data_IF_371570256164
#
_entry.id   IF_371570256164
#
_cell.length_a   1.000
_cell.length_b   1.000
_cell.length_c   1.000
_cell.angle_alpha   90.00
_cell.angle_beta   90.00
_cell.angle_gamma   90.00
#
_symmetry.space_group_name_H-M   'P 1'
#
loop_
_entity.id
_entity.type
_entity.pdbx_description
1 polymer ?
#
# COMPACT_ATOMS: atom_id res chain seq x y z
N UNK A 1 -8.56 -52.08 14.29
CA UNK A 1 -7.94 -51.62 12.89
C UNK A 1 -8.02 -49.96 12.68
N UNK A 2 -7.49 -48.72 13.04
CA UNK A 2 -7.56 -47.71 13.69
C UNK A 2 -7.85 -46.61 12.66
N UNK A 3 -8.71 -45.86 12.91
CA UNK A 3 -9.64 -44.71 12.46
C UNK A 3 -8.05 -43.73 11.71
N UNK A 4 -8.03 -43.34 10.19
CA UNK A 4 -6.97 -42.65 9.89
C UNK A 4 -7.63 -41.52 9.71
N UNK A 5 -6.91 -40.77 11.01
CA UNK A 5 -7.52 -39.26 10.92
C UNK A 5 -6.43 -38.39 9.97
N UNK A 6 -7.27 -37.91 8.92
CA UNK A 6 -7.05 -37.33 7.77
C UNK A 6 -7.10 -35.45 8.63
N UNK A 7 -5.94 -35.56 9.40
CA UNK A 7 -5.61 -33.96 9.72
C UNK A 7 -5.64 -32.65 9.01
N UNK A 8 -6.72 -32.15 9.06
CA UNK A 8 -6.79 -30.72 8.67
C UNK A 8 -5.74 -30.40 8.56
N UNK A 9 -5.35 -29.70 7.14
CA UNK A 9 -3.95 -29.36 6.98
C UNK A 9 -4.95 -27.68 7.16
N UNK A 10 -4.52 -27.18 8.15
CA UNK A 10 -4.84 -25.73 8.74
C UNK A 10 -3.21 -24.90 7.90
N UNK A 11 -4.38 -24.42 6.55
CA UNK A 11 -3.45 -23.31 5.91
C UNK A 11 -3.84 -22.14 6.73
N UNK A 12 -2.25 -22.15 7.45
CA UNK A 12 -2.07 -20.75 7.79
C UNK A 12 -2.10 -19.60 6.51
N UNK A 13 -3.61 -18.87 7.03
CA UNK A 13 -3.23 -17.48 6.21
C UNK A 13 -2.11 -16.96 6.57
N UNK A 14 -1.33 -16.74 5.40
CA UNK A 14 -0.24 -15.24 5.63
C UNK A 14 -1.34 -14.51 6.25
N UNK A 15 -1.19 -13.93 7.41
CA UNK A 15 -1.84 -12.51 7.84
C UNK A 15 -1.11 -11.61 6.54
N UNK A 16 -2.60 -11.36 6.50
CA UNK A 16 -2.41 -9.56 5.83
C UNK A 16 -1.97 -8.72 6.76
N UNK A 17 -0.75 -8.10 6.52
CA UNK A 17 -0.30 -7.00 6.99
C UNK A 17 0.36 -7.22 8.38
N UNK A 18 1.46 -7.67 8.19
CA UNK A 18 2.60 -7.35 9.20
C UNK A 18 3.07 -5.81 9.07
N UNK A 19 1.95 -5.29 9.88
CA UNK A 19 2.50 -3.98 10.44
C UNK A 19 2.76 -3.56 11.74
N UNK A 20 4.00 -3.56 11.59
CA UNK A 20 4.75 -2.93 12.71
C UNK A 20 4.10 -1.25 12.53
N UNK A 21 3.69 -1.01 13.69
CA UNK A 21 2.05 0.36 13.84
C UNK A 21 3.55 1.32 13.41
N UNK A 22 3.35 2.12 11.75
CA UNK A 22 3.44 2.71 11.47
C UNK A 22 2.85 4.05 12.23
N UNK A 23 3.14 5.08 13.15
CA UNK A 23 2.99 5.88 13.40
C UNK A 23 2.19 6.72 12.72
N UNK A 24 0.94 7.72 12.92
CA UNK A 24 -0.31 8.35 12.20
C UNK A 24 0.55 9.58 11.55
N UNK A 25 1.58 9.83 12.54
CA UNK A 25 2.33 11.34 12.74
C UNK A 25 3.55 11.28 11.12
N UNK A 26 4.09 9.58 11.28
CA UNK A 26 4.87 9.34 10.31
C UNK A 26 4.22 9.34 9.12
N UNK A 27 3.04 8.87 8.76
CA UNK A 27 2.47 8.49 7.65
C UNK A 27 2.27 10.10 7.13
N UNK A 28 1.41 10.98 8.31
CA UNK A 28 1.16 12.54 7.63
C UNK A 28 2.20 13.31 7.22
N UNK A 29 3.70 13.07 7.91
CA UNK A 29 4.38 13.54 7.45
C UNK A 29 5.34 12.63 5.65
N UNK A 30 4.83 11.69 5.82
CA UNK A 30 5.11 10.75 4.46
C UNK A 30 4.30 11.99 3.46
N UNK A 31 3.15 12.19 3.77
CA UNK A 31 2.21 12.34 3.01
C UNK A 31 2.49 14.12 2.52
N UNK A 32 3.13 14.77 3.35
CA UNK A 32 3.31 16.01 3.26
C UNK A 32 4.45 16.40 2.22
N UNK A 33 5.33 15.47 2.89
CA UNK A 33 7.02 15.80 2.16
C UNK A 33 6.72 15.13 0.49
N UNK A 34 6.12 13.98 0.25
CA UNK A 34 5.91 13.64 -1.04
C UNK A 34 5.03 14.41 -2.28
N UNK A 35 4.03 15.28 -0.87
CA UNK A 35 3.36 16.39 -2.37
C UNK A 35 4.02 17.37 -2.91
N UNK A 36 5.56 18.09 -1.73
CA UNK A 36 5.97 19.63 -1.61
C UNK A 36 7.41 19.12 -2.44
N UNK A 37 8.01 17.87 -2.36
CA UNK A 37 8.86 17.21 -3.14
C UNK A 37 9.08 17.34 -5.03
N UNK A 38 10.11 17.42 -5.37
CA UNK A 38 10.62 18.12 -6.52
C UNK A 38 10.81 16.37 -7.39
N UNK A 39 10.73 16.79 -8.83
CA UNK A 39 11.68 15.74 -9.61
C UNK A 39 13.24 15.09 -9.27
N UNK A 40 13.76 16.10 -8.76
CA UNK A 40 14.97 15.62 -8.34
C UNK A 40 15.41 15.16 -6.96
N UNK A 41 14.40 15.12 -6.35
CA UNK A 41 13.95 14.18 -4.88
C UNK A 41 13.45 13.36 -5.08
N UNK A 42 12.95 12.61 -6.14
CA UNK A 42 12.23 11.60 -6.71
C UNK A 42 12.73 10.22 -5.93
N UNK A 43 13.91 9.97 -6.40
CA UNK A 43 14.60 8.44 -5.76
C UNK A 43 14.48 8.16 -4.14
N UNK A 44 15.28 9.47 -3.92
CA UNK A 44 15.35 9.65 -2.55
C UNK A 44 13.61 9.90 -1.67
N UNK A 45 12.97 10.28 -2.04
CA UNK A 45 11.82 10.01 -1.63
C UNK A 45 11.31 8.76 -1.86
N UNK A 46 11.05 7.70 -2.77
CA UNK A 46 10.72 6.63 -2.93
C UNK A 46 11.36 5.71 -1.77
N UNK A 47 13.23 6.04 -1.76
CA UNK A 47 13.37 5.40 -0.78
C UNK A 47 13.44 5.61 0.53
N UNK A 48 12.64 6.66 1.35
CA UNK A 48 12.27 6.71 2.28
C UNK A 48 10.51 6.11 2.23
N UNK A 49 9.87 5.97 1.30
CA UNK A 49 9.06 5.58 1.87
C UNK A 49 8.94 4.29 1.46
N UNK A 50 9.70 3.70 1.00
CA UNK A 50 9.84 2.04 0.82
C UNK A 50 10.59 1.86 2.48
N UNK A 51 11.40 2.57 2.77
CA UNK A 51 11.29 2.01 4.18
C UNK A 51 10.72 2.36 5.18
N UNK A 52 10.06 3.49 5.08
CA UNK A 52 8.30 3.47 6.03
C UNK A 52 7.46 2.72 5.95
N UNK A 53 6.86 2.03 4.56
CA UNK A 53 5.66 1.59 4.30
C UNK A 53 6.08 0.06 4.05
N UNK A 54 6.95 -0.60 3.26
CA UNK A 54 7.72 -2.25 3.32
C UNK A 54 7.91 -2.23 4.59
N UNK A 55 8.67 -1.90 5.50
CA UNK A 55 9.36 -2.30 6.51
C UNK A 55 11.02 -2.40 6.19
N UNK A 56 11.34 -2.84 7.33
CA UNK A 56 13.03 -3.19 6.75
C UNK A 56 13.72 -4.45 6.45
N UNK A 57 13.13 -5.49 6.48
CA UNK A 57 13.03 -6.87 6.44
C UNK A 57 13.03 -7.50 5.61
N UNK A 58 11.56 -6.97 4.18
CA UNK A 58 10.90 -7.63 3.24
C UNK A 58 11.98 -7.62 1.57
N UNK A 59 11.87 -9.22 0.96
CA UNK A 59 12.62 -9.29 -0.02
C UNK A 59 12.35 -8.49 -1.18
N UNK A 60 11.25 -7.72 -1.09
CA UNK A 60 10.73 -6.99 -1.68
C UNK A 60 11.38 -5.48 -1.91
N UNK A 61 11.51 -5.12 -0.55
CA UNK A 61 12.18 -4.08 -0.69
C UNK A 61 13.51 -3.84 -1.41
N UNK A 62 14.54 -5.07 -1.56
CA UNK A 62 15.48 -5.05 -2.51
C UNK A 62 15.30 -5.05 -4.06
N UNK A 63 13.75 -5.49 -4.51
CA UNK A 63 13.46 -5.18 -5.74
C UNK A 63 13.00 -3.64 -6.18
N UNK A 64 12.47 -3.29 -4.90
CA UNK A 64 11.76 -1.56 -5.28
C UNK A 64 12.98 -1.31 -5.08
N UNK A 65 14.22 -1.08 -4.52
CA UNK A 65 15.29 -0.42 -4.49
C UNK A 65 15.78 -0.56 -6.04
N UNK A 66 16.17 -1.79 -6.66
CA UNK A 66 16.74 -2.12 -7.83
C UNK A 66 16.06 -1.05 -8.44
N UNK A 67 14.77 -1.17 -8.41
CA UNK A 67 13.72 -0.07 -9.42
C UNK A 67 14.16 1.28 -9.30
N UNK A 68 14.32 1.73 -8.09
CA UNK A 68 14.32 3.04 -7.75
C UNK A 68 15.40 3.26 -8.54
N UNK A 69 16.96 2.48 -8.45
CA UNK A 69 18.26 2.21 -8.53
C UNK A 69 18.24 2.70 -10.09
N UNK A 70 17.41 1.78 -10.98
CA UNK A 70 17.25 2.45 -12.49
C UNK A 70 16.59 3.20 -13.25
N UNK A 71 16.07 4.22 -12.42
CA UNK A 71 15.20 5.18 -12.52
C UNK A 71 13.69 5.00 -12.76
N UNK A 72 13.54 3.29 -12.13
CA UNK A 72 11.81 3.12 -12.33
C UNK A 72 11.44 3.32 -11.15
N UNK A 73 11.05 4.82 -10.39
CA UNK A 73 10.36 5.34 -9.47
C UNK A 73 8.80 5.10 -9.69
N UNK A 74 8.13 5.25 -10.88
CA UNK A 74 6.66 5.37 -10.79
C UNK A 74 6.59 3.49 -10.79
N UNK A 75 7.21 2.49 -11.20
CA UNK A 75 7.47 0.71 -10.78
C UNK A 75 7.18 0.69 -9.73
N UNK A 76 8.31 1.42 -8.90
CA UNK A 76 8.81 0.95 -7.55
C UNK A 76 7.24 1.71 -6.21
N UNK A 77 6.90 2.50 -6.80
CA UNK A 77 5.56 3.18 -6.45
C UNK A 77 4.50 1.98 -5.92
N UNK A 78 4.41 1.71 -7.37
CA UNK A 78 2.97 0.46 -7.60
C UNK A 78 3.52 -0.44 -7.42
N UNK A 79 4.90 -1.37 -7.26
CA UNK A 79 5.34 -2.35 -6.50
C UNK A 79 4.85 -2.38 -4.40
N UNK A 80 4.87 -0.97 -4.55
CA UNK A 80 4.81 -0.85 -2.92
C UNK A 80 2.90 -1.16 -2.36
N UNK A 81 2.18 -0.65 -3.66
CA UNK A 81 0.90 -1.09 -3.06
C UNK A 81 0.42 -2.74 -2.82
N UNK A 82 -0.33 -3.22 -1.92
CA UNK A 82 -0.79 -4.18 -2.02
C UNK A 82 -1.20 -4.70 -2.73
N UNK A 83 -1.30 -6.20 -3.46
CA UNK A 83 -1.73 -7.28 -4.50
C UNK A 83 -3.33 -6.80 -4.81
N UNK A 84 -3.68 -6.45 -3.69
CA UNK A 84 -5.20 -5.88 -4.06
C UNK A 84 -5.75 -4.77 -3.81
N UNK A 85 -5.00 -3.57 -3.94
CA UNK A 85 -5.34 -2.37 -3.86
C UNK A 85 -5.20 -1.71 -5.40
N UNK A 86 -6.22 -1.31 -5.72
CA UNK A 86 -6.57 -0.28 -7.27
C UNK A 86 -5.78 1.20 -7.16
N UNK A 87 -5.54 1.13 -7.79
CA UNK A 87 -5.09 2.89 -8.18
C UNK A 87 -5.63 3.41 -9.30
N UNK A 88 -5.70 4.62 -10.11
CA UNK A 88 -5.39 5.36 -10.97
C UNK A 88 -4.73 6.32 -10.91
N UNK A 89 -4.11 7.00 -12.02
CA UNK A 89 -3.29 7.33 -12.06
C UNK A 89 -3.38 8.94 -13.54
N UNK A 90 -3.26 9.77 -13.01
CA UNK A 90 -3.65 10.87 -14.05
C UNK A 90 -2.77 11.84 -13.93
N UNK A 91 -1.86 12.05 -15.59
CA UNK A 91 -0.95 13.26 -15.58
C UNK A 91 -1.34 14.02 -16.05
N UNK A 92 -1.38 15.26 -15.36
CA UNK A 92 -1.71 16.78 -15.75
C UNK A 92 -0.68 17.34 -16.37
N UNK A 93 -1.13 18.20 -17.70
CA UNK A 93 -0.22 19.02 -18.17
C UNK A 93 0.52 19.67 -18.17
N UNK A 94 0.36 20.61 -16.51
CA UNK A 94 0.80 21.53 -15.77
C UNK A 94 2.29 20.82 -14.81
N UNK A 95 2.49 19.64 -14.96
CA UNK A 95 3.68 19.35 -14.48
C UNK A 95 3.29 18.76 -12.72
N UNK A 96 2.00 18.74 -12.76
CA UNK A 96 1.25 17.90 -11.97
C UNK A 96 0.89 16.91 -12.05
N UNK A 97 0.60 15.18 -10.86
CA UNK A 97 0.50 14.37 -11.49
C UNK A 97 -0.74 14.22 -10.33
N UNK A 98 -2.25 13.43 -10.74
CA UNK A 98 -2.87 13.33 -9.57
C UNK A 98 -2.69 11.47 -9.58
N UNK A 99 -2.49 11.01 -8.41
CA UNK A 99 -2.94 9.52 -8.41
C UNK A 99 -4.04 9.34 -7.15
N UNK A 100 -5.00 8.44 -7.27
CA UNK A 100 -5.92 7.80 -6.35
C UNK A 100 -5.86 6.75 -5.76
N UNK A 101 -5.52 5.81 -4.39
CA UNK A 101 -5.18 4.67 -4.44
C UNK A 101 -6.95 4.58 -3.36
N UNK A 102 -7.31 3.21 -4.07
CA UNK A 102 -8.46 1.89 -3.22
C UNK A 102 -7.58 0.97 -2.03
N UNK A 103 -7.42 0.64 -1.40
CA UNK A 103 -7.74 -0.16 -0.48
C UNK A 103 -8.65 -0.88 -0.29
N UNK A 104 -8.53 -2.71 -0.45
CA UNK A 104 -9.61 -3.85 -0.45
C UNK A 104 -10.32 -3.14 0.60
N UNK A 105 -10.03 -2.88 2.33
CA UNK A 105 -10.37 -2.50 3.21
C UNK A 105 -11.42 -1.47 3.76
N UNK A 106 -10.99 -0.57 2.99
CA UNK A 106 -11.72 0.89 2.63
C UNK A 106 -12.83 1.27 1.39
N UNK A 107 -13.78 1.94 2.25
CA UNK A 107 -14.96 2.48 1.07
C UNK A 107 -14.54 3.97 0.66
N UNK A 108 -13.52 4.16 0.55
CA UNK A 108 -13.57 5.46 -0.12
C UNK A 108 -11.87 5.42 -0.89
N UNK A 109 -11.79 6.23 -2.27
CA UNK A 109 -10.78 6.13 -3.08
C UNK A 109 -9.78 7.46 -2.20
N UNK A 110 -9.22 7.69 -1.92
CA UNK A 110 -8.48 8.76 -1.66
C UNK A 110 -7.39 9.27 -2.56
N UNK A 111 -7.44 10.18 -3.23
CA UNK A 111 -6.30 10.94 -3.71
C UNK A 111 -5.33 12.17 -3.60
N UNK A 112 -4.52 12.50 -4.32
CA UNK A 112 -3.23 13.37 -3.69
C UNK A 112 -2.22 13.59 -5.07
N UNK A 113 -2.01 14.78 -5.02
CA UNK A 113 -1.40 14.90 -6.54
C UNK A 113 0.45 15.44 -6.00
N UNK A 114 1.34 15.04 -6.68
CA UNK A 114 2.47 15.54 -6.46
C UNK A 114 3.17 15.67 -7.69
N UNK A 115 4.27 15.82 -7.55
CA UNK A 115 5.03 16.94 -8.90
C UNK A 115 5.95 15.62 -9.96
N UNK A 116 5.57 14.62 -9.51
CA UNK A 116 5.82 13.27 -10.37
C UNK A 116 4.88 12.00 -10.26
N UNK A 117 4.47 10.88 -10.71
CA UNK A 117 3.47 10.04 -10.72
C UNK A 117 4.08 9.34 -9.21
N UNK A 118 5.46 8.70 -9.43
CA UNK A 118 5.53 8.06 -8.25
C UNK A 118 5.57 8.90 -6.32
N UNK A 119 5.84 9.82 -6.73
CA UNK A 119 5.25 10.56 -5.29
C UNK A 119 3.71 10.88 -5.39
N UNK A 120 2.94 11.53 -6.45
CA UNK A 120 1.60 10.82 -6.50
C UNK A 120 0.99 9.65 -5.87
N UNK A 121 1.66 8.85 -6.29
CA UNK A 121 0.57 7.40 -5.72
C UNK A 121 1.63 7.00 -4.58
N UNK A 122 2.38 7.32 -3.81
CA UNK A 122 3.09 7.18 -2.35
C UNK A 122 2.40 8.31 -1.41
N UNK A 123 2.14 9.20 -2.24
CA UNK A 123 1.20 10.39 -1.07
C UNK A 123 -0.20 9.79 -1.16
N UNK A 124 -1.07 9.14 -1.64
CA UNK A 124 -2.23 8.78 -2.15
C UNK A 124 -2.57 7.52 -1.39
N UNK A 125 -1.25 6.61 -1.22
CA UNK A 125 -1.26 5.45 -0.42
C UNK A 125 -1.26 6.04 0.94
N UNK A 126 0.12 6.70 0.99
CA UNK A 126 -0.27 7.27 2.71
C UNK A 126 -1.46 7.70 3.29
N UNK A 127 -2.04 8.42 2.65
CA UNK A 127 -3.58 9.06 2.44
C UNK A 127 -4.49 8.35 3.20
N UNK A 128 -4.28 6.61 2.12
CA UNK A 128 -5.04 5.77 1.93
C UNK A 128 -4.98 5.20 3.98
N UNK A 129 -4.02 5.04 3.94
CA UNK A 129 -3.81 4.39 5.45
C UNK A 129 -4.20 5.37 6.48
N UNK A 130 -3.85 6.13 6.47
CA UNK A 130 -4.20 7.17 7.38
C UNK A 130 -5.76 7.59 7.52
N UNK A 131 -6.75 7.08 6.50
CA UNK A 131 -7.66 6.93 6.51
C UNK A 131 -8.20 5.44 7.09
N UNK A 132 -7.58 4.30 6.64
CA UNK A 132 -8.05 3.56 7.13
C UNK A 132 -7.94 3.61 8.76
N UNK A 133 -6.93 4.00 9.55
CA UNK A 133 -6.49 4.01 10.90
C UNK A 133 -7.45 5.16 11.51
N UNK A 134 -8.18 6.22 10.81
CA UNK A 134 -9.28 6.79 11.39
C UNK A 134 -10.39 6.68 11.44
N UNK A 135 -10.71 5.64 10.72
CA UNK A 135 -12.00 4.43 10.57
C UNK A 135 -12.38 3.75 11.62
N UNK A 136 -11.48 3.13 12.38
CA UNK A 136 -12.08 2.69 13.48
C UNK A 136 -12.87 1.52 13.55
N UNK A 137 -12.09 0.24 12.98
CA UNK A 137 -12.17 -0.91 13.18
C UNK A 137 -13.19 -1.33 11.44
N UNK A 138 -12.76 -1.97 10.87
CA UNK A 138 -13.18 -3.31 10.12
C UNK A 138 -12.40 -4.63 11.01
N UNK A 139 -12.90 -5.32 11.57
CA UNK A 139 -12.23 -6.55 12.57
C UNK A 139 -12.72 -7.93 11.24
N UNK A 140 -12.36 -8.89 11.24
CA UNK A 140 -12.87 -9.84 10.53
C UNK A 140 -13.78 -10.59 10.38
N UNK A 141 -14.61 -9.92 9.63
CA UNK A 141 -15.80 -10.98 9.43
C UNK A 141 -15.83 -12.04 8.20
N UNK A 142 -16.16 -13.16 8.75
CA UNK A 142 -16.41 -14.68 8.77
C UNK A 142 -17.04 -14.68 7.42
N UNK A 143 -16.36 -15.63 6.12
CA UNK A 143 -16.95 -16.44 5.74
C UNK A 143 -18.35 -16.39 5.76
N UNK A 144 -18.87 -15.70 4.53
CA UNK A 144 -20.42 -15.94 4.36
C UNK A 144 -20.53 -17.19 4.23
N UNK A 145 -21.65 -17.99 5.20
CA UNK A 145 -22.36 -19.05 5.17
C UNK A 145 -23.56 -18.46 3.91
N UNK A 146 -23.21 -19.70 2.97
CA UNK A 146 -24.33 -19.75 1.82
C UNK A 146 -25.52 -20.15 2.72
N UNK A 147 -26.71 -19.34 2.59
CA UNK A 147 -27.75 -20.37 2.50
C UNK A 147 -27.88 -21.18 1.18
N UNK A 148 -27.78 -22.50 1.38
CA UNK A 148 -28.43 -23.65 0.44
C UNK A 148 -29.65 -23.44 0.60
N UNK A 149 -30.17 -23.07 -0.61
CA UNK A 149 -31.91 -23.32 -1.17
C UNK A 149 -31.93 -24.78 -1.20
N UNK A 150 -32.96 -24.98 -0.33
CA UNK A 150 -33.81 -26.28 -0.45
C UNK A 150 -34.86 -26.42 -1.77
#
# INVERSE_FOLDING_TARGET
MDRLNLGEATLESPDPIGKERISRELLEDLLYESTISGEDEEAGRMAEAVRILAGSESRDCRHIDDMISAGGCTSAAIALLPGDAGFLLSRGRSGANLASVSLALGEADVSAQASTPALALVAAYAAALIAETAGGRCGPLGREDRPTIN
#
